data_IF_517262092249
#
_entry.id   IF_517262092249
#
_cell.length_a   1.000
_cell.length_b   1.000
_cell.length_c   1.000
_cell.angle_alpha   90.00
_cell.angle_beta   90.00
_cell.angle_gamma   90.00
#
_symmetry.space_group_name_H-M   'P 1'
#
loop_
_entity.id
_entity.type
_entity.pdbx_description
1 polymer ?
#
# COMPACT_ATOMS: atom_id res chain seq x y z
N UNK A 1 -6.43 -15.78 1.66
CA UNK A 1 -6.23 -14.78 0.87
C UNK A 1 -5.58 -13.93 1.21
N UNK A 2 -4.29 -13.51 0.88
CA UNK A 2 -3.47 -12.22 1.11
C UNK A 2 -4.16 -11.35 0.02
N UNK A 3 -4.45 -10.05 -0.17
CA UNK A 3 -4.23 -8.80 -0.47
C UNK A 3 -3.37 -7.72 -0.67
N UNK A 4 -2.63 -7.36 -1.84
CA UNK A 4 -2.18 -6.13 -1.33
C UNK A 4 -2.51 -4.71 -1.91
N UNK A 5 -2.67 -3.92 -0.88
CA UNK A 5 -2.77 -2.19 -1.55
C UNK A 5 -1.84 -1.39 -1.85
N UNK A 6 -1.53 -0.92 -2.76
CA UNK A 6 -0.13 0.42 -2.99
C UNK A 6 -0.94 1.45 -3.70
N UNK A 7 -0.21 2.56 -3.91
CA UNK A 7 -0.65 3.75 -4.06
C UNK A 7 0.33 4.80 -3.50
N UNK A 8 -0.13 5.85 -4.08
CA UNK A 8 1.27 7.16 -3.07
C UNK A 8 0.26 7.44 -1.60
N UNK A 9 1.08 8.48 -0.94
CA UNK A 9 0.73 8.66 -0.10
C UNK A 9 -0.28 9.39 -0.11
N UNK A 10 -1.45 9.48 0.71
CA UNK A 10 -2.99 10.21 0.52
C UNK A 10 -3.71 9.97 -0.82
N UNK A 11 -3.43 8.80 -1.19
CA UNK A 11 -4.38 8.07 -2.44
C UNK A 11 -5.96 7.31 -2.46
N UNK A 12 -5.93 7.18 -0.48
CA UNK A 12 -6.90 6.37 -0.11
C UNK A 12 -6.61 4.68 -0.31
N UNK A 13 -5.54 4.19 -0.04
CA UNK A 13 -5.01 2.80 0.73
C UNK A 13 -5.47 2.16 1.25
N UNK A 14 -5.20 2.85 2.41
CA UNK A 14 -5.70 2.41 4.26
C UNK A 14 -7.23 2.94 4.39
N UNK A 15 -7.65 3.51 3.49
CA UNK A 15 -9.18 3.83 3.34
C UNK A 15 -10.48 2.23 2.90
N UNK A 16 -9.69 2.15 1.61
CA UNK A 16 -10.15 1.14 0.89
C UNK A 16 -9.69 -0.26 1.74
N UNK A 17 -8.52 -0.41 2.33
CA UNK A 17 -8.03 -1.26 3.24
C UNK A 17 -8.99 -1.52 4.07
N UNK A 18 -9.13 -0.33 5.19
CA UNK A 18 -10.30 -0.71 5.97
C UNK A 18 -11.92 -0.54 5.65
N UNK A 19 -12.47 -0.67 4.75
CA UNK A 19 -13.37 -0.45 3.87
C UNK A 19 -13.45 -2.08 3.86
N UNK A 20 -12.71 -2.78 3.11
CA UNK A 20 -12.73 -4.03 2.71
C UNK A 20 -12.48 -4.83 4.04
N UNK A 21 -11.39 -4.66 5.45
CA UNK A 21 -11.72 -5.88 6.24
C UNK A 21 -13.01 -5.49 7.18
N UNK A 22 -13.79 -4.37 7.33
CA UNK A 22 -14.72 -4.14 7.84
C UNK A 22 -16.27 -4.86 6.68
N UNK A 23 -15.87 -5.16 5.64
CA UNK A 23 -16.62 -5.92 4.67
C UNK A 23 -16.44 -7.03 4.75
N UNK A 24 -15.49 -8.06 4.46
CA UNK A 24 -14.65 -9.24 4.90
C UNK A 24 -15.54 -9.52 6.28
N UNK A 25 -15.37 -8.91 7.54
CA UNK A 25 -15.62 -8.95 8.72
C UNK A 25 -16.94 -8.90 9.19
N UNK A 26 -17.95 -8.30 8.22
CA UNK A 26 -19.38 -8.65 8.40
C UNK A 26 -19.97 -9.41 7.64
N UNK A 27 -19.41 -10.34 6.75
CA UNK A 27 -19.58 -11.61 5.89
C UNK A 27 -18.58 -12.71 6.46
N UNK A 28 -18.53 -12.33 8.02
CA UNK A 28 -18.43 -13.87 8.85
C UNK A 28 -16.64 -13.91 8.68
N UNK A 29 -15.92 -13.22 8.10
CA UNK A 29 -14.67 -13.71 7.76
C UNK A 29 -13.64 -13.05 8.94
N UNK A 30 -12.56 -13.98 9.49
CA UNK A 30 -11.62 -13.25 9.71
C UNK A 30 -10.60 -12.34 9.41
N UNK A 31 -10.58 -11.26 9.30
CA UNK A 31 -9.48 -10.52 8.17
C UNK A 31 -8.85 -9.47 9.00
N UNK A 32 -8.01 -8.80 8.50
CA UNK A 32 -6.65 -8.22 9.13
C UNK A 32 -6.08 -7.12 8.59
N UNK A 33 -5.54 -6.32 8.15
CA UNK A 33 -4.87 -5.21 7.73
C UNK A 33 -3.30 -4.96 8.49
N UNK A 34 -2.57 -5.02 7.91
CA UNK A 34 -0.77 -4.70 7.85
C UNK A 34 -0.74 -3.69 6.87
N UNK A 35 -0.22 -2.15 7.79
CA UNK A 35 0.19 -1.23 7.41
C UNK A 35 1.73 -1.59 7.47
N UNK A 36 2.44 -0.96 6.16
CA UNK A 36 3.62 -0.95 5.83
C UNK A 36 4.58 0.21 6.30
N UNK A 37 3.81 0.73 7.12
CA UNK A 37 4.27 1.99 7.84
C UNK A 37 4.61 1.41 9.63
N UNK A 38 3.82 0.16 10.17
CA UNK A 38 4.38 -0.35 11.08
C UNK A 38 5.88 -1.00 11.19
N UNK A 39 6.35 -1.37 10.12
CA UNK A 39 7.30 -1.93 9.18
C UNK A 39 8.77 -1.30 9.62
N UNK A 40 8.53 0.20 9.61
CA UNK A 40 9.92 1.04 9.30
C UNK A 40 10.65 0.85 10.55
N UNK A 41 12.30 0.72 9.93
CA UNK A 41 13.41 0.47 10.69
C UNK A 41 13.56 2.28 11.87
N UNK A 42 14.18 1.79 12.98
CA UNK A 42 14.24 2.77 13.36
C UNK A 42 15.17 3.82 12.48
N UNK A 43 14.70 5.23 13.14
CA UNK A 43 15.31 6.62 12.34
C UNK A 43 17.01 6.51 12.14
N UNK A 44 17.82 6.07 13.45
CA UNK A 44 18.82 6.46 13.31
C UNK A 44 19.55 5.30 11.94
N UNK A 45 18.64 4.40 11.89
CA UNK A 45 18.94 3.20 10.19
C UNK A 45 18.64 3.73 8.50
N UNK A 46 17.55 4.83 8.78
CA UNK A 46 17.16 5.06 7.46
C UNK A 46 18.40 5.99 6.49
N UNK A 47 18.36 6.21 5.35
CA UNK A 47 18.97 7.24 4.99
C UNK A 47 18.64 8.26 4.81
N UNK A 48 19.30 9.80 4.75
CA UNK A 48 19.08 10.90 4.91
C UNK A 48 18.91 11.40 3.77
N UNK A 49 17.92 12.13 3.10
CA UNK A 49 17.61 12.37 1.79
C UNK A 49 17.76 14.32 1.96
N UNK A 50 18.69 15.00 1.78
CA UNK A 50 19.54 16.25 2.56
C UNK A 50 19.96 16.46 3.31
N UNK A 51 18.85 17.11 4.35
CA UNK A 51 18.75 17.42 5.77
C UNK A 51 17.95 16.57 6.32
N UNK A 52 17.38 15.70 5.92
CA UNK A 52 15.87 14.80 6.84
C UNK A 52 15.80 13.21 6.54
N UNK A 53 15.07 12.60 7.47
CA UNK A 53 15.22 11.13 7.06
C UNK A 53 14.53 10.84 5.60
N UNK A 54 15.00 9.57 4.82
CA UNK A 54 14.45 9.09 3.75
C UNK A 54 13.24 8.23 3.93
N UNK A 55 12.38 9.16 4.85
CA UNK A 55 10.86 7.96 4.63
C UNK A 55 10.51 7.48 3.25
N UNK A 56 10.70 7.92 2.47
CA UNK A 56 10.46 7.06 0.96
C UNK A 56 11.63 6.49 0.55
N UNK A 57 12.47 5.88 1.11
CA UNK A 57 13.46 5.26 0.49
C UNK A 57 12.86 3.61 0.81
N UNK A 58 12.89 2.46 0.30
CA UNK A 58 12.68 1.15 0.37
C UNK A 58 13.67 0.70 1.55
N UNK A 59 14.83 1.28 1.77
CA UNK A 59 15.10 1.10 3.02
C UNK A 59 14.75 1.70 4.21
N UNK A 60 13.49 2.72 4.61
CA UNK A 60 13.01 2.66 5.55
C UNK A 60 12.35 1.61 6.00
N UNK A 61 11.87 0.26 5.16
CA UNK A 61 11.30 -0.42 5.42
C UNK A 61 11.74 -2.28 5.55
N UNK A 62 11.36 -2.69 6.72
CA UNK A 62 12.00 -4.29 6.92
C UNK A 62 11.38 -5.15 6.61
N UNK A 63 11.45 -5.21 5.01
CA UNK A 63 10.00 -6.08 4.37
C UNK A 63 10.94 -7.72 4.49
N UNK A 64 11.73 -7.73 5.57
CA UNK A 64 11.66 -9.22 5.95
C UNK A 64 10.61 -9.50 7.05
N UNK A 65 10.64 -8.79 7.95
CA UNK A 65 9.90 -8.42 9.27
C UNK A 65 8.56 -9.12 8.47
N UNK A 66 8.20 -7.61 7.82
CA UNK A 66 6.98 -7.73 6.65
C UNK A 66 6.41 -8.68 6.48
N UNK A 67 7.20 -9.39 5.33
CA UNK A 67 6.91 -10.39 4.98
C UNK A 67 6.30 -11.61 5.99
N UNK A 68 7.79 -12.11 7.08
CA UNK A 68 7.11 -13.26 8.11
C UNK A 68 5.55 -12.69 8.51
N UNK A 69 5.25 -11.30 8.91
CA UNK A 69 3.95 -11.16 9.52
C UNK A 69 3.02 -11.95 8.38
N UNK A 70 3.15 -11.58 7.00
CA UNK A 70 1.94 -11.57 6.33
C UNK A 70 2.01 -13.03 6.09
N UNK A 71 3.04 -14.04 6.48
CA UNK A 71 3.16 -15.66 6.04
C UNK A 71 2.28 -16.05 7.15
N UNK A 72 2.52 -15.03 8.34
CA UNK A 72 2.28 -16.09 9.62
C UNK A 72 0.64 -15.71 10.02
N UNK A 73 0.43 -14.86 9.26
CA UNK A 73 -1.18 -14.24 9.75
C UNK A 73 -1.69 -14.77 8.49
N UNK A 74 -1.38 -14.97 7.28
CA UNK A 74 -2.18 -15.87 6.03
C UNK A 74 -2.36 -17.33 6.42
N UNK A 75 -1.88 -17.57 7.82
CA UNK A 75 -2.07 -19.29 7.68
C UNK A 75 -3.69 -19.15 9.19
N UNK A 76 -4.11 -18.28 9.72
CA UNK A 76 -4.50 -17.97 10.78
C UNK A 76 -5.98 -17.01 10.19
N UNK A 77 -5.37 -16.21 9.29
CA UNK A 77 -7.16 -15.24 8.84
C UNK A 77 -7.34 -15.84 7.36
N UNK A 78 -9.13 -15.71 7.40
CA UNK A 78 -9.39 -16.09 6.14
C UNK A 78 -8.65 -14.83 4.97
N UNK A 79 -8.32 -13.61 5.54
CA UNK A 79 -8.29 -12.51 4.69
C UNK A 79 -7.53 -11.79 5.38
N UNK A 80 -5.89 -11.31 4.84
CA UNK A 80 -5.11 -10.65 4.91
C UNK A 80 -4.84 -9.32 4.17
N UNK A 81 -4.57 -8.21 4.23
CA UNK A 81 -4.47 -7.20 3.81
C UNK A 81 -3.21 -6.10 3.70
N UNK A 82 -2.64 -6.46 2.99
CA UNK A 82 -1.17 -5.95 3.39
C UNK A 82 -1.26 -4.25 2.31
N UNK A 83 -1.09 -3.45 3.01
CA UNK A 83 -1.52 -2.03 2.45
C UNK A 83 0.10 -0.78 2.28
N UNK A 84 0.23 -0.05 1.74
CA UNK A 84 1.55 0.57 1.49
C UNK A 84 1.94 1.21 0.24
N UNK A 85 3.17 2.74 0.61
CA UNK A 85 3.78 3.03 -0.77
C UNK A 85 4.64 2.06 -1.23
N UNK A 86 4.98 1.49 -0.44
CA UNK A 86 6.11 0.40 -1.34
C UNK A 86 5.23 -1.42 -1.47
N UNK A 87 3.85 -1.36 -1.37
CA UNK A 87 3.39 -2.68 -0.86
C UNK A 87 3.64 -3.96 -2.44
N UNK A 88 4.01 -2.97 -3.60
CA UNK A 88 4.56 -3.87 -4.90
C UNK A 88 6.01 -3.98 -5.07
N UNK A 89 7.02 -3.45 -4.22
CA UNK A 89 8.40 -3.43 -4.23
C UNK A 89 9.22 -4.83 -3.88
N UNK A 90 8.75 -5.32 -3.40
CA UNK A 90 9.89 -6.78 -3.10
C UNK A 90 9.07 -7.57 -3.86
N UNK A 91 9.98 -8.23 -4.24
CA UNK A 91 9.07 -9.44 -5.31
C UNK A 91 8.82 -10.78 -4.74
N UNK A 92 9.87 -11.11 -3.64
CA UNK A 92 9.11 -11.87 -3.06
C UNK A 92 8.08 -12.48 -1.90
N UNK A 93 7.44 -10.78 -1.78
CA UNK A 93 5.56 -10.46 -1.43
C UNK A 93 5.23 -10.88 -2.37
N UNK A 94 5.47 -10.11 -3.43
CA UNK A 94 5.03 -10.09 -4.70
C UNK A 94 4.03 -11.79 -5.32
N UNK A 95 4.74 -12.31 -4.81
CA UNK A 95 4.41 -13.96 -5.33
C UNK A 95 3.62 -14.48 -4.35
N UNK A 96 3.84 -14.04 -2.84
CA UNK A 96 2.48 -14.20 -1.92
C UNK A 96 1.16 -13.99 -2.31
N UNK A 97 0.90 -12.92 -3.15
CA UNK A 97 -0.13 -12.39 -3.25
C UNK A 97 -0.85 -12.72 -4.08
N UNK A 98 -2.22 -13.23 -3.52
CA UNK A 98 -3.53 -13.54 -4.16
C UNK A 98 -4.08 -12.66 -5.14
N UNK A 99 -4.50 -11.58 -4.48
CA UNK A 99 -4.92 -10.43 -5.12
C UNK A 99 -3.82 -8.99 -5.02
N UNK A 100 -4.09 -8.14 -6.11
CA UNK A 100 -3.64 -6.71 -6.03
C UNK A 100 -4.41 -6.05 -6.58
N UNK A 101 -4.33 -4.24 -5.65
CA UNK A 101 -5.32 -3.57 -5.86
C UNK A 101 -4.26 -2.29 -5.87
N UNK A 102 -4.69 -0.95 -6.70
CA UNK A 102 -3.36 -0.27 -7.08
C UNK A 102 -4.90 1.28 -6.80
N UNK A 103 -4.67 2.15 -5.99
CA UNK A 103 -5.29 2.96 -5.54
C UNK A 103 -4.64 4.20 -6.58
N UNK A 104 -5.13 5.04 -7.14
CA UNK A 104 -4.41 5.60 -8.05
C UNK A 104 -5.14 7.13 -8.39
N UNK A 105 -3.96 8.26 -7.97
CA UNK A 105 -4.73 9.69 -7.83
C UNK A 105 -3.40 10.11 -8.81
N UNK A 106 -3.58 11.50 -9.69
CA UNK A 106 -3.06 12.07 -10.16
C UNK A 106 -2.46 13.26 -9.25
N UNK A 107 -1.14 13.74 -10.02
CA UNK A 107 0.06 13.89 -9.53
C UNK A 107 -0.77 15.36 -8.65
N UNK A 108 -1.49 15.98 -9.63
CA UNK A 108 -2.41 17.47 -8.76
C UNK A 108 -3.05 16.89 -7.56
N UNK A 109 -4.00 15.88 -7.80
CA UNK A 109 -4.53 15.28 -5.84
C UNK A 109 -3.69 15.08 -5.32
N UNK A 110 -2.05 14.44 -5.23
CA UNK A 110 -1.68 14.03 -4.46
C UNK A 110 -0.85 15.56 -3.88
N UNK A 111 -0.51 16.33 -4.67
CA UNK A 111 -0.11 17.95 -3.97
C UNK A 111 -1.09 18.11 -3.45
N UNK A 112 -2.03 18.11 -3.60
CA UNK A 112 -3.42 18.97 -2.75
C UNK A 112 -3.73 18.39 -1.72
N UNK A 113 -3.65 17.07 -1.81
CA UNK A 113 -3.92 16.37 -0.56
C UNK A 113 -3.05 16.17 0.91
N UNK A 114 -1.58 16.44 0.10
CA UNK A 114 -0.78 16.27 0.80
C UNK A 114 0.21 17.79 1.26
N UNK A 115 -0.42 18.73 0.56
CA UNK A 115 0.22 20.36 1.16
C UNK A 115 -1.18 20.59 2.31
N UNK A 116 -2.16 19.10 2.45
CA UNK A 116 -3.79 19.57 3.78
C UNK A 116 -3.07 18.49 4.97
N UNK A 117 -1.81 18.02 5.45
CA UNK A 117 -1.35 16.94 5.51
C UNK A 117 -0.61 17.57 6.64
N UNK A 118 -1.35 17.84 8.19
CA UNK A 118 -0.65 18.26 8.96
C UNK A 118 0.35 17.56 10.44
N UNK A 119 -0.12 16.06 9.91
CA UNK A 119 0.18 15.07 10.74
C UNK A 119 2.24 15.00 11.55
N UNK A 120 2.59 15.85 10.40
CA UNK A 120 4.56 15.85 10.80
C UNK A 120 4.65 17.58 10.57
N UNK A 121 3.39 18.55 10.89
CA UNK A 121 4.20 19.84 10.78
C UNK A 121 4.19 20.39 9.42
N UNK A 122 4.88 21.27 9.07
CA UNK A 122 5.29 21.72 7.76
C UNK A 122 6.30 20.86 6.77
N UNK A 123 5.99 20.51 5.92
CA UNK A 123 6.57 19.65 4.85
C UNK A 123 7.19 20.97 3.79
N UNK A 124 8.59 21.10 3.34
CA UNK A 124 8.94 21.48 2.24
C UNK A 124 8.89 21.46 0.88
N UNK A 125 7.94 21.70 0.48
CA UNK A 125 7.46 21.53 -1.23
C UNK A 125 8.73 20.53 -1.87
N UNK A 126 10.12 20.78 -1.62
CA UNK A 126 11.29 19.93 -2.36
C UNK A 126 10.75 18.41 -1.70
N UNK A 127 10.05 18.23 -0.61
CA UNK A 127 10.48 16.84 0.53
C UNK A 127 8.85 16.31 -0.52
N UNK A 128 7.78 17.15 -0.37
CA UNK A 128 6.55 17.12 -1.35
C UNK A 128 6.34 16.54 -2.45
N UNK A 129 7.48 16.74 -3.65
CA UNK A 129 8.27 16.46 -4.91
C UNK A 129 8.67 14.93 -4.61
N UNK A 130 9.56 15.13 -3.88
CA UNK A 130 10.56 13.74 -3.07
C UNK A 130 9.60 12.41 -3.06
N UNK A 131 7.98 12.70 -2.19
CA UNK A 131 7.58 11.44 -2.14
C UNK A 131 6.83 11.32 -3.71
N UNK A 132 6.50 12.13 -4.32
CA UNK A 132 6.12 11.73 -5.57
C UNK A 132 6.82 11.33 -6.26
N UNK A 133 8.67 11.80 -6.96
CA UNK A 133 9.44 10.61 -7.53
C UNK A 133 9.67 9.61 -7.05
N UNK A 134 9.73 9.32 -5.73
CA UNK A 134 10.03 7.88 -4.80
C UNK A 134 8.98 7.21 -5.00
N UNK A 135 7.64 7.45 -5.29
CA UNK A 135 6.29 6.09 -5.44
C UNK A 135 6.52 6.61 -6.99
N UNK A 136 7.32 7.12 -7.91
CA UNK A 136 7.14 6.88 -9.35
C UNK A 136 7.93 5.91 -9.76
N UNK A 137 9.34 5.44 -8.42
CA UNK A 137 10.67 4.81 -9.16
C UNK A 137 10.07 3.66 -7.88
N UNK A 138 9.36 3.31 -7.11
CA UNK A 138 9.36 2.55 -6.23
C UNK A 138 8.35 1.88 -5.44
N UNK A 139 7.35 2.61 -5.83
CA UNK A 139 5.92 2.67 -5.42
C UNK A 139 4.63 2.04 -6.15
N UNK A 140 5.44 1.99 -7.53
CA UNK A 140 4.13 1.90 -8.95
C UNK A 140 4.44 0.69 -9.46
N UNK A 141 3.29 -0.09 -9.32
CA UNK A 141 3.49 -1.54 -9.91
C UNK A 141 4.12 -1.84 -10.94
N UNK A 142 4.79 -2.49 -11.06
CA UNK A 142 6.05 -2.91 -12.26
C UNK A 142 5.48 -3.02 -13.32
N UNK A 143 5.78 -3.00 -14.84
CA UNK A 143 5.04 -3.48 -16.52
C UNK A 143 4.91 -4.10 -16.24
N UNK A 144 5.72 -5.14 -15.91
CA UNK A 144 4.83 -6.36 -16.02
C UNK A 144 4.08 -7.32 -15.04
N UNK A 145 3.42 -6.91 -14.29
CA UNK A 145 2.79 -6.78 -13.27
C UNK A 145 1.55 -7.39 -13.58
N UNK A 146 0.79 -8.84 -13.81
CA UNK A 146 -0.05 -8.96 -14.19
C UNK A 146 -1.34 -9.30 -13.20
N UNK A 147 -2.34 -8.93 -13.59
CA UNK A 147 -3.72 -9.29 -12.29
C UNK A 147 -3.82 -8.38 -11.41
N UNK A 148 -3.78 -7.01 -11.45
CA UNK A 148 -3.35 -5.62 -10.90
C UNK A 148 -4.63 -4.85 -10.95
N UNK A 149 -5.75 -4.84 -9.82
CA UNK A 149 -7.13 -3.99 -10.74
C UNK A 149 -6.39 -2.25 -9.80
N UNK A 150 -6.43 -1.57 -10.99
CA UNK A 150 -6.33 0.01 -10.60
C UNK A 150 -7.72 0.55 -10.43
N UNK A 151 -7.57 1.27 -9.57
CA UNK A 151 -8.81 1.90 -8.89
C UNK A 151 -8.50 3.65 -8.87
N UNK A 152 -9.75 4.72 -9.13
CA UNK A 152 -9.50 5.57 -8.63
C UNK A 152 -9.60 5.98 -6.97
N UNK A 153 -8.61 6.70 -6.79
CA UNK A 153 -8.46 7.33 -5.08
C UNK A 153 -9.00 8.68 -5.60
N UNK A 154 -9.11 9.69 -6.35
CA UNK A 154 -9.81 10.92 -6.16
C UNK A 154 -11.31 10.95 -6.30
N UNK A 155 -12.63 9.78 -6.42
CA UNK A 155 -13.71 9.60 -5.99
C UNK A 155 -14.27 8.41 -5.18
N UNK A 156 -15.47 8.23 -4.92
CA UNK A 156 -15.74 7.01 -3.88
C UNK A 156 -15.37 5.96 -4.31
N UNK A 157 -14.74 4.81 -3.53
CA UNK A 157 -14.76 3.56 -4.33
C UNK A 157 -15.71 2.68 -4.71
N UNK A 158 -15.80 2.58 -6.02
CA UNK A 158 -16.29 1.72 -6.83
C UNK A 158 -16.44 0.32 -5.93
N UNK A 159 -16.87 0.00 -4.36
CA UNK A 159 -16.88 -0.94 -3.90
C UNK A 159 -17.41 -2.45 -4.40
N UNK A 160 -18.17 -2.45 -5.48
CA UNK A 160 -18.76 -3.44 -6.33
C UNK A 160 -17.88 -4.18 -7.36
N UNK A 161 -17.38 -3.33 -7.93
CA UNK A 161 -16.03 -3.39 -8.49
C UNK A 161 -14.92 -4.12 -8.09
N UNK A 162 -14.46 -3.35 -6.82
CA UNK A 162 -13.57 -4.06 -5.84
C UNK A 162 -13.78 -5.59 -5.55
N UNK A 163 -14.69 -6.08 -5.00
CA UNK A 163 -15.40 -7.11 -5.04
C UNK A 163 -15.41 -8.32 -5.88
N UNK A 164 -15.63 -7.63 -7.39
CA UNK A 164 -16.18 -8.77 -8.63
C UNK A 164 -14.77 -9.05 -8.28
N UNK A 165 -13.76 -8.39 -8.59
CA UNK A 165 -12.19 -8.39 -8.53
C UNK A 165 -11.94 -9.47 -7.65
N UNK A 166 -12.39 -9.07 -6.89
CA UNK A 166 -11.81 -9.89 -5.29
C UNK A 166 -12.01 -11.72 -5.58
N UNK A 167 -13.14 -11.37 -5.93
CA UNK A 167 -14.27 -13.11 -5.89
C UNK A 167 -13.66 -13.74 -7.14
N UNK A 168 -13.38 -13.35 -8.03
CA UNK A 168 -12.58 -13.68 -9.36
C UNK A 168 -11.59 -15.17 -9.17
N UNK A 169 -12.22 -16.32 -9.27
CA UNK A 169 -11.15 -17.36 -8.87
C UNK A 169 -10.24 -16.82 -9.96
N UNK A 170 -8.35 -16.55 -9.35
CA UNK A 170 -7.56 -16.88 -10.53
C UNK A 170 -7.03 -17.99 -10.22
N UNK A 171 -7.17 -18.88 -11.23
CA UNK A 171 -6.46 -20.13 -11.51
C UNK A 171 -5.04 -19.48 -11.10
N UNK A 172 -4.08 -20.69 -10.10
CA UNK A 172 -3.09 -21.00 -9.64
C UNK A 172 -2.13 -21.97 -11.11
N UNK A 173 -1.71 -20.97 -11.96
CA UNK A 173 -0.81 -21.69 -13.24
C UNK A 173 0.20 -22.01 -12.28
#
# INVERSE_FOLDING_TARGET
MLIGIGGVSRSGKSTLANLLVTHFRKNGKKAIIFHQDDFVFPETQIPKIKSRTDWESPHSIDFKLFKEVLILFNEKFDVVIAEGLFAFHDESINTLLDKKLFVKISKRTFLIRKSMDTRWGYEPTWFIDHIWHSFQKFGKPYVKMKDILTISGEDEFDMDKVIKYLDKNTAKN
#
